data_IF_795631630458
#
_entry.id   IF_795631630458
#
_cell.length_a   1.000
_cell.length_b   1.000
_cell.length_c   1.000
_cell.angle_alpha   90.00
_cell.angle_beta   90.00
_cell.angle_gamma   90.00
#
_symmetry.space_group_name_H-M   'P 1'
#
loop_
_entity.id
_entity.type
_entity.pdbx_description
1 polymer ?
#
# COMPACT_ATOMS: atom_id res chain seq x y z
N UNK A 1 -3.96 -17.77 -12.11
CA UNK A 1 -3.02 -18.78 -11.87
C UNK A 1 -2.97 -20.18 -12.88
N UNK A 2 -1.56 -20.01 -13.22
CA UNK A 2 -1.91 -20.93 -14.68
C UNK A 2 -1.44 -22.20 -13.98
N UNK A 3 -0.80 -22.33 -12.92
CA UNK A 3 -0.42 -23.59 -12.38
C UNK A 3 -0.70 -24.28 -12.04
N UNK A 4 -1.95 -23.95 -11.42
CA UNK A 4 -2.88 -25.14 -10.59
C UNK A 4 -4.49 -25.19 -11.32
N UNK A 5 -5.40 -26.42 -10.58
CA UNK A 5 -6.20 -27.05 -11.27
C UNK A 5 -7.13 -25.61 -10.90
N UNK A 6 -8.31 -26.28 -12.17
CA UNK A 6 -9.76 -25.01 -12.31
C UNK A 6 -10.47 -24.89 -10.80
N UNK A 7 -10.06 -26.22 -10.59
CA UNK A 7 -11.44 -26.16 -8.76
C UNK A 7 -10.61 -25.35 -8.31
N UNK A 8 -9.33 -25.13 -7.79
CA UNK A 8 -8.25 -24.52 -6.92
C UNK A 8 -8.84 -23.23 -6.99
N UNK A 9 -8.40 -22.89 -8.65
CA UNK A 9 -9.04 -21.79 -8.76
C UNK A 9 -10.43 -20.86 -8.79
N UNK A 10 -10.88 -21.88 -9.06
CA UNK A 10 -12.54 -21.74 -8.57
C UNK A 10 -12.96 -21.27 -6.78
N UNK A 11 -12.65 -22.44 -6.34
CA UNK A 11 -12.80 -22.45 -4.76
C UNK A 11 -11.58 -21.00 -4.26
N UNK A 12 -10.93 -20.76 -4.81
CA UNK A 12 -10.16 -19.51 -4.65
C UNK A 12 -11.24 -18.22 -5.05
N UNK A 13 -11.85 -17.93 -6.03
CA UNK A 13 -13.00 -16.95 -6.38
C UNK A 13 -13.72 -17.04 -5.56
N UNK A 14 -14.41 -18.19 -5.10
CA UNK A 14 -15.58 -17.87 -4.45
C UNK A 14 -14.80 -17.82 -2.76
N UNK A 15 -14.07 -17.98 -1.98
CA UNK A 15 -13.87 -17.67 -0.80
C UNK A 15 -13.48 -15.96 -0.93
N UNK A 16 -12.81 -15.68 -2.17
CA UNK A 16 -13.06 -13.58 -2.03
C UNK A 16 -13.86 -13.51 -2.22
N UNK A 17 -14.83 -13.83 -2.93
CA UNK A 17 -16.45 -13.51 -3.05
C UNK A 17 -17.17 -13.39 -1.72
N UNK A 18 -17.05 -14.67 -1.15
CA UNK A 18 -17.36 -14.86 0.48
C UNK A 18 -16.74 -13.77 1.26
N UNK A 19 -15.72 -13.70 1.31
CA UNK A 19 -14.77 -12.45 1.92
C UNK A 19 -14.99 -10.88 2.24
N UNK A 20 -15.76 -10.78 0.79
CA UNK A 20 -15.77 -9.39 1.07
C UNK A 20 -17.39 -8.94 0.71
N UNK A 21 -18.15 -10.43 0.19
CA UNK A 21 -20.00 -9.76 -0.27
C UNK A 21 -20.35 -10.34 1.27
N UNK A 22 -20.04 -11.57 1.99
CA UNK A 22 -21.16 -12.28 3.46
C UNK A 22 -20.74 -11.47 4.11
N UNK A 23 -21.84 -11.03 5.33
CA UNK A 23 -21.84 -10.35 6.37
C UNK A 23 -20.76 -10.72 7.71
N UNK A 24 -20.20 -12.02 7.60
CA UNK A 24 -18.93 -12.97 8.50
C UNK A 24 -17.65 -12.05 8.06
N UNK A 25 -17.78 -12.31 6.63
CA UNK A 25 -16.52 -11.83 5.61
C UNK A 25 -16.25 -10.36 6.09
N UNK A 26 -16.73 -9.56 5.82
CA UNK A 26 -17.11 -8.28 5.96
C UNK A 26 -16.49 -7.69 6.93
N UNK A 27 -17.53 -8.33 8.52
CA UNK A 27 -17.05 -7.69 9.86
C UNK A 27 -15.55 -8.25 9.73
N UNK A 28 -15.22 -9.96 9.59
CA UNK A 28 -13.67 -10.04 9.84
C UNK A 28 -12.72 -8.51 9.22
N UNK A 29 -13.27 -7.86 7.37
CA UNK A 29 -12.64 -7.23 6.65
C UNK A 29 -12.23 -5.91 8.07
N UNK A 30 -13.45 -5.60 7.81
CA UNK A 30 -13.56 -3.95 8.62
C UNK A 30 -12.99 -4.27 10.24
N UNK A 31 -14.45 -4.63 11.35
CA UNK A 31 -14.22 -4.74 12.55
C UNK A 31 -13.38 -5.57 12.72
N UNK A 32 -13.02 -6.80 12.46
CA UNK A 32 -11.19 -7.52 13.01
C UNK A 32 -10.15 -7.60 12.80
N UNK A 33 -9.84 -6.96 11.53
CA UNK A 33 -8.62 -7.23 10.99
C UNK A 33 -8.29 -4.90 10.61
N UNK A 34 -9.55 -4.66 10.59
CA UNK A 34 -8.94 -3.22 10.71
C UNK A 34 -9.09 -3.05 9.39
N UNK A 35 -9.64 -3.72 8.54
CA UNK A 35 -8.78 -2.77 6.80
C UNK A 35 -9.78 -2.02 6.13
N UNK A 36 -9.81 -0.85 5.35
CA UNK A 36 -10.17 -0.49 4.89
C UNK A 36 -10.30 -1.02 3.08
N UNK A 37 -11.85 -1.35 2.82
CA UNK A 37 -11.77 -2.25 2.05
C UNK A 37 -12.36 -1.55 0.73
N UNK A 38 -11.15 -1.73 -0.35
CA UNK A 38 -11.61 -0.94 -2.07
C UNK A 38 -12.85 -0.87 -2.59
N UNK A 39 -13.54 -1.90 -2.17
CA UNK A 39 -14.67 -2.49 -2.68
C UNK A 39 -15.93 -2.13 -2.76
N UNK A 40 -17.22 -1.64 -3.36
CA UNK A 40 -18.04 -1.14 -3.49
C UNK A 40 -19.14 -2.45 -2.92
N UNK A 41 -18.73 -3.39 -2.42
CA UNK A 41 -19.84 -4.54 -1.52
C UNK A 41 -20.50 -3.52 0.08
N UNK A 42 -19.55 -2.96 -0.09
CA UNK A 42 -19.75 -2.55 1.64
C UNK A 42 -20.33 -1.30 1.61
N UNK A 43 -21.42 -1.20 2.37
CA UNK A 43 -22.69 -0.07 2.52
C UNK A 43 -22.04 0.97 3.57
N UNK A 44 -22.61 2.06 3.64
CA UNK A 44 -21.81 3.34 4.76
C UNK A 44 -21.92 3.07 5.99
N UNK A 45 -22.44 2.27 6.16
CA UNK A 45 -22.88 1.21 7.78
C UNK A 45 -22.42 0.36 7.33
N UNK A 46 -21.57 0.29 7.04
CA UNK A 46 -20.56 -1.25 6.75
C UNK A 46 -19.07 -1.12 6.83
N UNK A 47 -18.66 0.65 6.59
CA UNK A 47 -17.32 1.17 6.86
C UNK A 47 -16.93 1.04 7.68
N UNK A 48 -15.41 1.13 8.07
CA UNK A 48 -14.87 1.73 9.65
C UNK A 48 -15.32 2.66 10.20
N UNK A 49 -15.37 2.68 11.28
CA UNK A 49 -16.27 3.67 12.52
C UNK A 49 -14.93 4.25 13.16
N UNK A 50 -13.66 4.26 13.23
CA UNK A 50 -12.69 4.59 14.01
C UNK A 50 -11.99 5.78 13.13
N UNK A 51 -12.08 6.49 14.20
CA UNK A 51 -11.73 8.11 14.05
C UNK A 51 -10.45 8.04 12.57
N UNK A 52 -9.51 7.20 12.98
CA UNK A 52 -8.55 7.52 11.65
C UNK A 52 -8.76 7.37 10.20
N UNK A 53 -9.85 5.64 10.37
CA UNK A 53 -9.74 5.42 8.95
C UNK A 53 -11.18 6.10 8.36
N UNK A 54 -11.80 6.31 9.13
CA UNK A 54 -12.91 8.01 8.91
C UNK A 54 -11.98 8.85 7.89
N UNK A 55 -10.86 9.09 8.42
CA UNK A 55 -10.25 10.28 7.88
C UNK A 55 -9.09 9.93 6.78
N UNK A 56 -8.78 8.74 7.04
CA UNK A 56 -8.59 8.24 5.88
C UNK A 56 -9.46 8.37 4.56
N UNK A 57 -10.60 7.50 4.34
CA UNK A 57 -11.60 7.54 3.20
C UNK A 57 -12.07 8.92 2.95
N UNK A 58 -12.03 9.76 4.17
CA UNK A 58 -12.10 11.36 3.53
C UNK A 58 -11.32 11.94 2.65
N UNK A 59 -9.64 11.27 3.14
CA UNK A 59 -8.98 12.05 2.21
C UNK A 59 -8.80 11.53 0.87
N UNK A 60 -9.19 9.82 0.64
CA UNK A 60 -9.63 9.30 -0.14
C UNK A 60 -10.92 9.75 -1.43
N UNK A 61 -11.61 10.44 -0.97
CA UNK A 61 -12.67 10.93 -1.88
C UNK A 61 -12.31 11.98 -2.16
N UNK A 62 -11.35 12.94 -1.17
CA UNK A 62 -11.03 14.35 -2.35
C UNK A 62 -10.26 14.29 -3.82
N UNK A 63 -10.90 15.52 -4.30
CA UNK A 63 -10.15 15.80 -5.40
C UNK A 63 -8.14 15.81 -5.11
N UNK A 64 -8.05 14.66 -5.41
CA UNK A 64 -6.67 14.71 -5.08
C UNK A 64 -5.50 13.87 -5.98
N UNK A 65 -4.36 14.04 -6.28
CA UNK A 65 -3.61 12.82 -6.80
C UNK A 65 -3.03 12.19 -6.07
N UNK A 66 -3.68 10.88 -5.77
CA UNK A 66 -3.09 10.27 -5.59
C UNK A 66 -1.53 9.73 -6.09
N UNK A 67 -0.64 9.57 -4.78
CA UNK A 67 0.95 9.08 -5.24
C UNK A 67 0.75 7.84 -5.41
N UNK A 68 0.99 7.43 -6.55
CA UNK A 68 1.04 5.71 -6.96
C UNK A 68 2.58 4.79 -5.70
N UNK A 69 1.65 3.97 -5.72
CA UNK A 69 2.87 2.84 -4.82
C UNK A 69 4.34 2.15 -5.62
N UNK A 70 5.23 3.09 -5.76
CA UNK A 70 5.67 2.94 -6.58
C UNK A 70 7.51 1.95 -6.10
N UNK A 71 7.22 2.12 -4.73
CA UNK A 71 8.00 1.27 -4.09
C UNK A 71 8.43 -0.27 -4.63
N UNK A 72 7.67 -1.20 -4.97
CA UNK A 72 8.36 -1.94 -6.06
C UNK A 72 8.70 -1.79 -7.40
N UNK A 73 8.50 -0.49 -7.55
CA UNK A 73 9.71 -0.33 -8.95
C UNK A 73 10.95 0.23 -8.18
N UNK A 74 11.09 0.58 -6.57
CA UNK A 74 12.36 0.80 -6.35
C UNK A 74 13.50 -0.36 -6.53
N UNK A 75 14.71 -0.12 -7.05
CA UNK A 75 15.94 -0.45 -7.23
C UNK A 75 16.33 -1.68 -5.40
N UNK A 76 17.48 -2.46 -5.74
CA UNK A 76 18.01 -3.21 -4.62
C UNK A 76 17.73 -2.64 -3.08
N UNK A 77 17.37 -3.39 -1.93
CA UNK A 77 17.68 -3.20 -0.65
C UNK A 77 18.77 -1.99 -0.52
N UNK A 78 19.84 -2.04 -1.03
CA UNK A 78 21.10 -1.31 -1.19
C UNK A 78 20.84 0.74 -1.54
N UNK A 79 19.80 0.55 -2.50
CA UNK A 79 19.24 1.77 -2.92
C UNK A 79 18.29 2.44 -1.96
N UNK A 80 17.39 1.31 -1.34
CA UNK A 80 16.93 1.98 -0.37
C UNK A 80 17.34 2.55 0.99
N UNK A 81 18.07 1.77 1.34
CA UNK A 81 18.86 2.14 2.46
C UNK A 81 19.93 3.45 2.35
N UNK A 82 20.62 3.70 1.19
CA UNK A 82 20.96 4.90 0.25
C UNK A 82 20.31 5.92 0.78
N UNK A 83 19.34 6.05 -0.28
CA UNK A 83 18.22 6.97 -0.07
C UNK A 83 17.70 7.15 1.80
N UNK A 84 17.44 6.00 1.98
CA UNK A 84 16.82 6.60 3.51
C UNK A 84 17.90 7.02 4.60
N UNK A 85 19.29 6.68 4.36
CA UNK A 85 20.64 6.97 5.32
C UNK A 85 20.49 9.17 4.42
N UNK A 86 20.54 9.12 3.54
CA UNK A 86 20.50 10.66 2.98
C UNK A 86 19.26 11.75 3.24
N UNK A 87 17.98 10.70 3.12
CA UNK A 87 17.27 11.31 4.15
C UNK A 87 17.17 12.11 5.82
N UNK A 88 18.16 11.15 6.13
CA UNK A 88 18.10 11.07 7.47
C UNK A 88 18.86 12.28 7.96
N UNK A 89 20.41 12.03 7.05
CA UNK A 89 21.14 13.00 7.05
C UNK A 89 20.57 14.98 7.04
N UNK A 90 19.69 14.45 5.96
CA UNK A 90 18.99 16.14 5.63
C UNK A 90 18.01 16.79 6.83
N UNK A 91 16.87 15.34 7.31
CA UNK A 91 16.54 15.90 8.29
C UNK A 91 16.80 16.18 9.73
N UNK A 92 18.18 15.94 9.95
CA UNK A 92 19.05 15.83 11.02
C UNK A 92 19.82 17.57 10.92
N UNK A 93 19.76 18.02 9.42
CA UNK A 93 20.41 19.58 9.23
C UNK A 93 21.92 19.33 8.42
N UNK A 94 22.38 17.93 8.94
CA UNK A 94 23.55 17.53 8.80
C UNK A 94 24.13 17.57 7.12
N UNK A 95 23.16 17.08 6.48
CA UNK A 95 23.05 17.48 4.88
C UNK A 95 22.33 18.46 4.12
N UNK A 96 22.39 18.84 2.80
CA UNK A 96 21.80 19.03 2.26
C UNK A 96 21.11 18.38 1.23
N UNK A 97 19.63 19.23 0.64
CA UNK A 97 18.48 18.63 -0.02
C UNK A 97 19.02 18.14 -0.96
N UNK A 98 20.00 19.24 -2.07
CA UNK A 98 21.36 18.02 -3.12
C UNK A 98 22.07 17.11 -2.74
N UNK A 99 22.10 16.75 -1.60
CA UNK A 99 22.90 15.82 -1.35
C UNK A 99 22.17 14.21 -1.30
N UNK A 100 20.41 14.37 -1.09
CA UNK A 100 19.72 13.40 -1.10
C UNK A 100 19.28 13.35 -2.35
N UNK A 101 19.54 14.38 -3.56
CA UNK A 101 19.04 14.12 -4.89
C UNK A 101 20.33 13.31 -5.42
N UNK A 102 21.50 13.72 -4.98
CA UNK A 102 22.70 13.03 -5.85
C UNK A 102 22.80 12.07 -5.68
N UNK A 103 22.80 11.72 -3.92
CA UNK A 103 22.91 10.08 -3.68
C UNK A 103 21.36 9.40 -4.04
N UNK A 104 20.29 10.04 -4.47
CA UNK A 104 19.27 9.10 -5.51
C UNK A 104 19.61 8.72 -6.50
N UNK A 105 20.10 9.91 -7.39
CA UNK A 105 20.61 9.26 -8.89
C UNK A 105 21.62 8.65 -8.56
N UNK A 106 22.39 8.63 -8.30
CA UNK A 106 24.15 7.94 -7.96
C UNK A 106 23.44 6.44 -7.74
N UNK A 107 22.96 6.34 -6.98
CA UNK A 107 22.56 5.06 -6.39
C UNK A 107 20.98 4.09 -7.07
N UNK A 108 20.65 4.87 -7.72
CA UNK A 108 20.01 4.53 -8.88
C UNK A 108 20.18 3.64 -9.61
N UNK A 109 21.60 4.58 -10.43
CA UNK A 109 22.12 4.51 -12.14
C UNK A 109 23.32 2.83 -11.34
N UNK A 110 23.45 2.54 -10.32
CA UNK A 110 24.47 2.04 -9.52
C UNK A 110 23.78 0.57 -9.23
N UNK A 111 22.21 0.90 -8.84
CA UNK A 111 21.57 -0.42 -8.79
C UNK A 111 21.41 -1.19 -9.95
N UNK A 112 22.39 -2.42 -9.94
CA UNK A 112 22.14 -3.34 -11.11
C UNK A 112 20.54 -4.18 -10.86
N UNK A 113 20.06 -4.42 -11.79
CA UNK A 113 18.87 -5.25 -11.76
C UNK A 113 19.28 -6.58 -11.69
#
# INVERSE_FOLDING_TARGET
NKNVSEEKQKASVDFLEWLFSSDTGKDYVVNKLKFISPFNTFEDNEKPDDPLARQVISWMEKDKTTVEWVFNSFPSLDFKDDVGNALLEYVQGSKSWDNVKSTTIESWKNAKS
#
